data_IF_109031113782
#
_entry.id   IF_109031113782
#
_cell.length_a   1.000
_cell.length_b   1.000
_cell.length_c   1.000
_cell.angle_alpha   90.00
_cell.angle_beta   90.00
_cell.angle_gamma   90.00
#
_symmetry.space_group_name_H-M   'P 1'
#
loop_
_entity.id
_entity.type
_entity.pdbx_description
1 polymer ?
#
# COMPACT_ATOMS: atom_id res chain seq x y z
N UNK A 1 -57.52 19.03 -55.75
CA UNK A 1 -57.19 18.71 -54.72
C UNK A 1 -55.83 18.52 -54.44
N UNK A 2 -55.29 19.40 -53.40
CA UNK A 2 -54.20 19.40 -53.15
C UNK A 2 -53.83 18.14 -52.35
N UNK A 3 -52.29 17.72 -52.44
CA UNK A 3 -52.20 16.74 -51.89
C UNK A 3 -50.95 17.24 -50.67
N UNK A 4 -51.19 17.41 -49.44
CA UNK A 4 -50.20 17.56 -48.87
C UNK A 4 -49.64 17.07 -48.15
N UNK A 5 -48.44 16.75 -48.46
CA UNK A 5 -46.57 15.76 -48.16
C UNK A 5 -46.35 16.01 -46.66
N UNK A 6 -46.68 15.82 -45.71
CA UNK A 6 -46.32 15.91 -44.59
C UNK A 6 -44.66 15.46 -44.58
N UNK A 7 -43.42 16.02 -44.01
CA UNK A 7 -42.70 15.81 -44.06
C UNK A 7 -42.27 15.79 -42.06
N UNK A 8 -41.81 14.66 -41.77
CA UNK A 8 -41.94 14.35 -40.74
C UNK A 8 -40.00 14.69 -40.45
N UNK A 9 -39.76 16.10 -39.65
CA UNK A 9 -38.66 15.91 -39.14
C UNK A 9 -38.35 15.59 -38.05
N UNK A 10 -37.32 14.18 -38.01
CA UNK A 10 -36.84 13.71 -36.88
C UNK A 10 -35.98 14.47 -36.43
N UNK A 11 -36.34 14.78 -34.93
CA UNK A 11 -35.28 15.97 -34.28
C UNK A 11 -34.45 14.74 -33.27
N UNK A 12 -33.43 14.46 -33.78
CA UNK A 12 -32.08 13.81 -33.12
C UNK A 12 -31.79 14.87 -31.92
N UNK A 13 -32.49 14.77 -30.84
CA UNK A 13 -31.95 15.48 -29.68
C UNK A 13 -30.65 14.30 -29.24
N UNK A 14 -29.63 15.22 -29.46
CA UNK A 14 -28.31 14.90 -29.14
C UNK A 14 -28.15 15.55 -27.50
N UNK A 15 -28.36 14.53 -26.39
CA UNK A 15 -28.36 14.93 -24.72
C UNK A 15 -26.79 14.74 -24.82
N UNK A 16 -26.12 16.09 -24.81
CA UNK A 16 -24.15 15.93 -24.04
C UNK A 16 -24.99 14.80 -23.22
N UNK A 17 -24.00 13.79 -23.52
CA UNK A 17 -23.05 12.76 -22.36
C UNK A 17 -22.91 13.96 -21.41
N UNK A 18 -22.95 14.70 -20.07
CA UNK A 18 -22.12 14.76 -19.34
C UNK A 18 -20.74 14.10 -18.97
N UNK A 19 -20.22 14.40 -19.23
CA UNK A 19 -18.91 13.71 -18.81
C UNK A 19 -19.30 13.52 -17.34
N UNK A 20 -19.45 12.65 -16.75
CA UNK A 20 -18.97 12.88 -15.00
C UNK A 20 -17.42 12.47 -15.05
N UNK A 21 -17.25 12.98 -14.61
CA UNK A 21 -15.89 13.31 -14.63
C UNK A 21 -15.85 12.94 -12.91
N UNK A 22 -15.72 11.52 -12.98
CA UNK A 22 -15.58 11.02 -11.68
C UNK A 22 -14.87 11.50 -10.70
N UNK A 23 -15.08 12.02 -9.43
CA UNK A 23 -14.94 12.63 -8.25
C UNK A 23 -13.62 12.20 -7.43
N UNK A 24 -12.86 13.08 -6.92
CA UNK A 24 -11.87 11.98 -5.85
C UNK A 24 -13.10 10.66 -4.95
N UNK A 25 -12.09 9.92 -4.73
CA UNK A 25 -12.45 8.97 -3.70
C UNK A 25 -13.02 10.29 -2.14
N UNK A 26 -13.87 10.08 -1.85
CA UNK A 26 -14.47 10.42 0.01
C UNK A 26 -13.87 9.82 0.72
N UNK A 27 -13.08 10.66 1.24
CA UNK A 27 -12.51 10.38 2.90
C UNK A 27 -13.24 10.37 3.85
N UNK A 28 -13.23 9.52 4.98
CA UNK A 28 -13.34 9.71 6.75
C UNK A 28 -12.08 9.42 7.54
N UNK A 29 -11.77 10.58 8.15
CA UNK A 29 -11.06 10.74 8.94
C UNK A 29 -10.91 10.09 10.65
N UNK A 30 -10.02 9.40 10.64
CA UNK A 30 -9.68 8.46 11.69
C UNK A 30 -9.35 9.23 13.31
N UNK A 31 -9.71 8.63 14.54
CA UNK A 31 -8.96 8.96 15.58
C UNK A 31 -8.22 10.69 15.13
N UNK A 32 -8.36 11.49 16.30
CA UNK A 32 -7.44 12.83 15.82
C UNK A 32 -7.37 13.25 14.76
N UNK A 33 -7.71 12.66 13.36
CA UNK A 33 -7.27 13.08 11.86
C UNK A 33 -5.83 12.76 11.81
N UNK A 34 -5.33 11.36 12.27
CA UNK A 34 -4.22 10.26 12.66
C UNK A 34 -4.12 9.96 11.48
N UNK A 35 -5.29 9.21 10.52
CA UNK A 35 -5.68 8.66 9.55
C UNK A 35 -6.32 9.02 8.58
N UNK A 36 -6.59 9.00 7.45
CA UNK A 36 -7.80 9.27 6.27
C UNK A 36 -8.41 7.75 5.87
N UNK A 37 -9.38 7.39 5.48
CA UNK A 37 -9.80 6.23 4.70
C UNK A 37 -11.26 6.46 4.02
N UNK A 38 -11.29 5.29 2.86
CA UNK A 38 -12.78 5.32 2.32
C UNK A 38 -12.92 3.47 2.32
N UNK A 39 -14.34 3.81 2.48
CA UNK A 39 -15.19 2.83 2.55
C UNK A 39 -16.47 3.05 1.99
N UNK A 40 -17.61 1.98 1.62
CA UNK A 40 -16.98 0.38 1.17
C UNK A 40 -16.29 0.74 0.12
N UNK A 41 -15.50 -0.39 -0.05
CA UNK A 41 -15.25 -1.06 -1.77
C UNK A 41 -15.72 -1.66 -2.36
N UNK A 42 -15.67 -1.36 -3.87
CA UNK A 42 -16.34 -2.10 -5.13
C UNK A 42 -15.26 -2.86 -5.66
N UNK A 43 -14.21 -2.85 -5.13
CA UNK A 43 -13.23 -3.88 -5.75
C UNK A 43 -12.73 -4.55 -4.55
N UNK A 44 -11.85 -6.36 -5.15
CA UNK A 44 -11.03 -6.78 -3.99
C UNK A 44 -9.45 -6.39 -3.32
N UNK A 45 -9.45 -4.89 -3.36
CA UNK A 45 -8.12 -4.37 -2.82
C UNK A 45 -8.34 -3.54 -2.19
N UNK A 46 -7.25 -3.71 -1.18
CA UNK A 46 -6.63 -2.77 -0.20
C UNK A 46 -5.56 -1.38 0.04
N UNK A 47 -5.76 -0.30 -0.57
CA UNK A 47 -4.31 0.28 -0.32
C UNK A 47 -3.98 0.61 1.06
N UNK A 48 -3.00 0.79 1.60
CA UNK A 48 -2.42 1.63 2.46
C UNK A 48 -1.09 2.38 2.26
N UNK A 49 -1.23 3.73 3.07
CA UNK A 49 0.16 4.36 3.07
C UNK A 49 0.63 4.75 3.84
N UNK A 50 1.37 3.94 5.18
CA UNK A 50 1.41 4.02 6.92
C UNK A 50 2.01 5.43 6.85
N UNK A 51 3.11 6.36 6.02
CA UNK A 51 4.36 6.74 6.43
C UNK A 51 4.46 8.20 5.78
N UNK A 52 3.19 8.56 5.06
CA UNK A 52 3.48 9.95 4.25
C UNK A 52 2.88 10.89 5.16
N UNK A 53 2.53 10.90 6.42
CA UNK A 53 1.67 11.74 7.14
C UNK A 53 2.87 13.33 7.57
N UNK A 54 2.16 14.34 7.59
CA UNK A 54 2.97 15.23 8.16
C UNK A 54 2.68 16.02 9.52
N UNK A 55 1.56 15.75 10.02
CA UNK A 55 1.03 16.34 11.18
C UNK A 55 1.70 15.57 12.51
N UNK A 56 1.92 16.51 13.36
CA UNK A 56 2.77 16.33 14.57
C UNK A 56 2.01 17.05 15.88
N UNK A 57 1.32 16.24 16.63
CA UNK A 57 0.48 16.76 17.69
C UNK A 57 1.74 16.85 18.84
N UNK A 58 1.55 18.43 19.25
CA UNK A 58 2.39 18.75 20.44
C UNK A 58 2.39 18.31 21.87
N UNK A 59 1.14 17.66 21.88
CA UNK A 59 1.09 16.45 23.15
C UNK A 59 1.13 14.82 22.87
N UNK A 60 1.90 14.68 21.88
CA UNK A 60 1.76 13.51 21.33
C UNK A 60 3.67 13.75 21.51
N UNK A 61 4.64 12.64 22.20
CA UNK A 61 6.12 12.94 22.03
C UNK A 61 6.73 11.66 21.01
N UNK A 62 7.80 12.42 20.32
CA UNK A 62 8.12 11.72 19.56
C UNK A 62 8.68 10.15 19.98
N UNK A 63 9.01 9.50 18.97
CA UNK A 63 9.28 7.80 18.85
C UNK A 63 10.40 8.34 18.72
N UNK A 64 11.96 8.56 19.27
CA UNK A 64 13.04 9.12 19.41
C UNK A 64 13.88 7.80 20.04
N UNK A 65 13.90 6.60 20.25
CA UNK A 65 14.62 6.04 21.09
C UNK A 65 13.80 4.92 21.90
N UNK A 66 14.24 3.74 22.17
CA UNK A 66 14.03 2.58 22.53
C UNK A 66 15.21 2.12 23.74
N UNK A 67 15.05 1.25 24.83
CA UNK A 67 16.31 0.73 25.46
C UNK A 67 16.33 -0.50 25.46
N UNK A 68 17.40 -1.24 24.85
CA UNK A 68 17.87 -2.54 24.84
C UNK A 68 18.03 -2.76 26.67
N UNK A 69 17.76 -3.41 26.76
CA UNK A 69 17.38 -3.92 28.21
C UNK A 69 18.57 -4.41 28.59
N UNK A 70 19.50 -5.17 29.91
CA UNK A 70 20.98 -5.61 30.43
C UNK A 70 20.48 -5.95 31.21
N UNK A 71 19.34 -6.14 31.78
CA UNK A 71 18.99 -6.95 32.92
C UNK A 71 17.56 -7.04 33.06
N UNK A 72 16.65 -8.00 34.02
CA UNK A 72 15.33 -7.85 34.37
C UNK A 72 14.65 -8.76 32.91
N UNK A 73 13.36 -9.41 32.89
CA UNK A 73 12.62 -10.07 31.86
C UNK A 73 12.89 -9.56 30.63
N UNK A 74 13.31 -8.83 29.65
CA UNK A 74 12.91 -8.20 28.53
C UNK A 74 14.81 -7.63 28.65
N UNK A 75 15.76 -8.95 29.35
CA UNK A 75 16.88 -8.34 29.12
C UNK A 75 17.60 -8.72 27.43
N UNK A 76 18.50 -8.14 27.20
CA UNK A 76 18.41 -8.62 25.54
C UNK A 76 17.72 -7.98 24.41
N UNK A 77 16.70 -7.52 24.41
CA UNK A 77 15.34 -6.96 23.89
C UNK A 77 15.31 -5.81 23.98
N UNK A 78 14.83 -4.93 23.13
CA UNK A 78 14.40 -3.70 23.11
C UNK A 78 13.04 -3.22 23.43
N UNK A 79 13.18 -2.25 24.34
CA UNK A 79 11.57 -2.19 25.03
C UNK A 79 11.68 -0.60 24.55
N UNK A 80 9.89 -0.23 24.72
CA UNK A 80 9.55 0.85 23.70
C UNK A 80 8.06 1.46 24.81
N UNK A 81 9.92 2.53 25.01
CA UNK A 81 8.26 3.71 26.18
C UNK A 81 8.74 4.70 26.39
N UNK A 82 7.43 5.72 26.58
CA UNK A 82 7.73 7.41 26.03
C UNK A 82 8.46 7.57 27.50
N UNK A 83 9.19 8.83 27.32
CA UNK A 83 10.06 8.81 28.46
C UNK A 83 11.10 8.07 29.07
N UNK A 84 10.97 7.03 28.77
CA UNK A 84 11.86 6.29 29.26
C UNK A 84 13.44 6.78 28.94
N UNK A 85 14.21 6.98 30.28
CA UNK A 85 15.65 7.61 30.11
C UNK A 85 16.31 6.20 29.77
N UNK A 86 15.95 4.98 29.61
CA UNK A 86 17.11 4.35 29.24
C UNK A 86 18.45 3.62 30.53
N UNK A 87 18.05 4.02 31.89
CA UNK A 87 19.17 3.81 32.83
C UNK A 87 19.82 2.43 33.25
N UNK A 88 19.28 1.78 32.53
CA UNK A 88 19.65 -0.20 32.78
C UNK A 88 20.03 -0.52 31.08
N UNK A 89 20.41 0.20 30.09
CA UNK A 89 20.52 -0.25 29.26
C UNK A 89 21.11 0.65 28.08
N UNK A 90 21.22 0.23 27.01
CA UNK A 90 21.59 1.05 25.80
C UNK A 90 20.54 1.37 24.86
N UNK A 91 20.45 2.85 23.95
CA UNK A 91 19.31 2.79 23.07
C UNK A 91 19.36 2.23 22.23
N UNK A 92 17.68 1.88 22.17
CA UNK A 92 17.54 1.24 20.48
C UNK A 92 17.55 2.04 19.09
N UNK A 93 17.84 2.16 17.97
CA UNK A 93 17.66 3.33 17.23
C UNK A 93 15.57 3.36 16.82
N UNK A 94 14.99 4.10 16.56
CA UNK A 94 13.82 4.44 15.77
C UNK A 94 13.86 4.70 15.03
N UNK A 95 12.95 3.92 13.48
CA UNK A 95 13.29 4.88 12.41
C UNK A 95 12.30 6.47 12.36
N UNK A 96 12.38 7.65 12.24
CA UNK A 96 11.79 8.37 12.38
C UNK A 96 11.17 9.34 10.86
N UNK A 97 11.94 9.15 10.24
CA UNK A 97 11.66 9.79 8.71
C UNK A 97 10.39 9.11 8.02
N UNK A 98 10.11 10.31 7.29
CA UNK A 98 9.07 9.64 6.56
C UNK A 98 9.31 9.70 5.14
N UNK A 99 8.25 8.77 4.62
CA UNK A 99 7.90 8.62 3.37
C UNK A 99 7.60 9.63 2.12
N UNK A 100 8.03 10.75 2.23
CA UNK A 100 7.61 11.97 1.77
C UNK A 100 6.92 11.66 0.20
N UNK A 101 5.57 12.16 0.52
CA UNK A 101 4.64 12.44 -0.75
C UNK A 101 4.11 10.83 -1.05
N UNK A 102 4.40 9.85 -0.06
CA UNK A 102 3.65 8.16 -0.26
C UNK A 102 2.56 8.97 -0.06
N UNK A 103 1.98 9.39 0.69
CA UNK A 103 0.29 9.63 0.93
C UNK A 103 -0.14 9.94 -0.25
N UNK A 104 -0.17 11.28 -0.79
CA UNK A 104 -0.81 12.04 -1.92
C UNK A 104 -0.09 10.89 -3.01
N UNK A 105 0.99 10.19 -3.36
CA UNK A 105 0.48 8.75 -4.45
C UNK A 105 -0.18 8.04 -4.70
N UNK A 106 -0.74 7.45 -2.71
CA UNK A 106 -1.77 6.22 -2.70
C UNK A 106 -3.02 6.93 -3.11
N UNK A 107 -2.89 7.89 -2.72
CA UNK A 107 -4.41 8.63 -2.72
C UNK A 107 -4.57 9.01 -4.59
N UNK A 108 -3.62 8.98 -4.87
CA UNK A 108 -3.67 9.64 -6.39
C UNK A 108 -3.93 8.37 -7.07
N UNK A 109 -3.13 7.13 -6.61
CA UNK A 109 -3.47 5.63 -7.54
C UNK A 109 -4.89 5.39 -6.79
N UNK A 110 -5.54 5.93 -6.24
CA UNK A 110 -6.88 5.52 -6.13
C UNK A 110 -7.77 6.11 -6.52
N UNK A 111 -7.82 7.05 -6.80
CA UNK A 111 -7.97 8.30 -7.16
C UNK A 111 -8.37 7.64 -8.86
N UNK A 112 -7.12 7.60 -9.38
CA UNK A 112 -7.25 6.54 -10.96
C UNK A 112 -7.87 5.54 -11.19
N UNK A 113 -8.03 4.58 -10.01
CA UNK A 113 -8.76 3.20 -10.14
C UNK A 113 -10.39 4.02 -9.93
N UNK A 114 -10.43 5.03 -9.83
CA UNK A 114 -12.34 5.10 -9.56
C UNK A 114 -12.19 5.92 -10.79
N UNK A 115 -11.45 6.53 -11.42
CA UNK A 115 -11.31 7.84 -12.54
C UNK A 115 -11.68 7.04 -13.93
N UNK A 116 -10.75 5.94 -14.45
CA UNK A 116 -10.45 5.12 -15.29
C UNK A 116 -11.67 4.12 -15.26
N UNK A 117 -11.81 3.17 -14.26
CA UNK A 117 -12.62 1.73 -14.15
C UNK A 117 -13.85 2.36 -13.13
N UNK A 118 -13.91 2.74 -12.68
CA UNK A 118 -15.62 3.13 -11.44
C UNK A 118 -14.57 1.94 -10.46
N UNK A 119 -13.46 1.72 -10.50
CA UNK A 119 -12.78 1.26 -9.02
C UNK A 119 -12.67 1.78 -7.88
N UNK A 120 -13.43 1.32 -6.88
CA UNK A 120 -13.48 1.86 -5.31
C UNK A 120 -12.75 1.18 -4.60
N UNK A 121 -11.06 0.99 -4.29
CA UNK A 121 -10.48 -0.18 -3.13
C UNK A 121 -10.49 0.51 -2.04
N UNK A 122 -11.08 -0.20 -1.23
CA UNK A 122 -10.46 0.08 0.39
C UNK A 122 -9.09 0.80 0.92
N UNK A 123 -9.51 2.12 0.96
CA UNK A 123 -8.18 2.95 1.07
C UNK A 123 -7.74 3.25 2.85
N UNK A 124 -6.43 3.68 3.38
CA UNK A 124 -5.92 3.97 4.75
C UNK A 124 -4.55 4.93 4.17
N UNK A 125 -4.92 6.04 4.77
CA UNK A 125 -3.49 6.76 4.69
C UNK A 125 -3.59 7.46 5.82
N UNK A 126 -2.38 7.31 6.40
CA UNK A 126 -1.94 7.80 7.65
C UNK A 126 -1.24 9.58 7.38
N UNK A 127 -1.88 10.49 8.50
CA UNK A 127 -1.64 11.81 8.34
C UNK A 127 -0.73 12.57 9.48
N UNK A 128 -0.76 11.59 10.58
CA UNK A 128 0.21 11.33 11.12
C UNK A 128 1.74 11.50 10.97
N UNK A 129 2.53 12.18 11.32
CA UNK A 129 4.11 11.52 11.24
C UNK A 129 4.28 10.73 11.75
N UNK A 130 5.09 9.64 10.96
CA UNK A 130 5.82 8.31 11.34
C UNK A 130 6.30 8.75 13.10
N UNK A 131 6.94 9.52 13.21
CA UNK A 131 7.54 10.02 14.40
C UNK A 131 6.93 10.12 15.64
N UNK A 132 5.86 10.19 14.86
CA UNK A 132 4.76 10.14 16.15
C UNK A 132 4.36 8.74 16.44
N UNK A 133 3.41 8.15 15.41
CA UNK A 133 2.82 6.39 15.76
C UNK A 133 3.63 5.81 14.05
N UNK A 134 4.51 4.82 14.12
CA UNK A 134 4.79 3.82 13.21
C UNK A 134 3.93 2.79 12.68
N UNK A 135 2.72 3.36 11.89
CA UNK A 135 1.61 2.46 11.82
C UNK A 135 1.96 1.13 11.05
N UNK A 136 3.62 1.04 10.73
CA UNK A 136 3.89 0.07 9.70
C UNK A 136 5.11 -0.82 10.86
N UNK A 137 4.81 -0.74 12.41
CA UNK A 137 5.39 -1.59 13.37
C UNK A 137 4.59 -2.36 14.40
N UNK A 138 5.13 -2.87 15.23
CA UNK A 138 4.64 -3.73 16.31
C UNK A 138 4.44 -2.64 17.17
N UNK A 139 2.87 -2.97 17.47
CA UNK A 139 2.13 -1.84 18.83
C UNK A 139 3.35 -1.12 19.76
N UNK A 140 4.17 -1.90 20.56
CA UNK A 140 4.99 -0.88 21.25
C UNK A 140 5.82 -0.72 20.50
N UNK A 141 6.62 -0.48 19.75
CA UNK A 141 7.86 0.28 18.81
C UNK A 141 7.10 1.08 18.20
N UNK A 142 5.89 0.93 17.85
CA UNK A 142 4.93 1.80 17.02
C UNK A 142 4.70 3.23 17.82
N UNK A 143 3.83 2.98 18.63
CA UNK A 143 3.66 4.35 20.11
C UNK A 143 4.53 4.32 21.07
N UNK A 144 5.66 4.23 21.14
CA UNK A 144 6.06 3.97 22.22
C UNK A 144 5.58 3.83 24.02
N UNK A 145 4.61 2.88 23.96
CA UNK A 145 3.26 2.60 24.67
C UNK A 145 2.99 4.43 25.32
N UNK A 146 2.91 5.16 24.24
CA UNK A 146 1.96 6.32 24.68
C UNK A 146 0.18 6.12 24.49
N UNK A 147 -0.20 6.40 25.20
CA UNK A 147 -1.70 6.24 25.25
C UNK A 147 -2.59 6.71 23.55
N UNK A 148 -2.05 8.36 23.89
CA UNK A 148 -2.83 9.25 22.66
C UNK A 148 -2.32 8.03 20.96
N UNK A 149 -0.99 7.44 20.77
CA UNK A 149 -0.48 6.50 19.86
C UNK A 149 -1.11 5.42 19.77
N UNK A 150 -1.20 4.89 20.83
CA UNK A 150 -1.84 3.56 21.22
C UNK A 150 -3.29 3.83 20.38
N UNK A 151 -3.89 4.78 20.54
CA UNK A 151 -5.27 5.15 20.15
C UNK A 151 -5.56 5.57 18.91
N UNK A 152 -4.54 6.55 17.96
CA UNK A 152 -4.14 6.20 17.08
C UNK A 152 -3.83 5.28 15.58
N UNK A 153 -2.91 4.35 16.42
CA UNK A 153 -2.65 2.84 16.11
C UNK A 153 -3.40 1.83 15.63
N UNK A 154 -4.37 1.73 16.82
CA UNK A 154 -5.47 0.67 17.00
C UNK A 154 -6.68 0.88 16.28
N UNK A 155 -6.95 2.53 15.79
CA UNK A 155 -7.88 3.13 14.92
C UNK A 155 -7.47 3.09 13.12
N UNK A 156 -6.52 3.01 13.28
CA UNK A 156 -5.36 2.56 11.76
C UNK A 156 -5.89 1.32 11.43
N UNK A 157 -5.28 0.23 11.94
CA UNK A 157 -5.35 -1.10 11.89
C UNK A 157 -6.49 -1.75 12.37
N UNK A 158 -7.80 -1.55 13.04
CA UNK A 158 -9.16 -1.97 12.90
C UNK A 158 -9.67 -1.45 11.58
N UNK A 159 -9.53 -0.33 11.19
CA UNK A 159 -9.95 -0.15 9.43
C UNK A 159 -9.48 -1.50 8.80
N UNK A 160 -7.79 -1.37 8.88
CA UNK A 160 -7.22 -2.69 8.03
C UNK A 160 -8.28 -3.90 7.71
N UNK A 161 -8.12 -4.43 9.47
CA UNK A 161 -8.87 -5.81 9.82
C UNK A 161 -10.86 -5.60 9.55
N UNK A 162 -10.93 -4.08 9.30
CA UNK A 162 -12.49 -4.13 8.67
C UNK A 162 -12.60 -3.92 7.49
N UNK A 163 -11.68 -3.78 6.45
CA UNK A 163 -11.91 -4.08 5.14
C UNK A 163 -11.30 -5.38 4.86
N UNK A 164 -10.43 -6.11 5.18
CA UNK A 164 -9.66 -7.18 4.91
C UNK A 164 -11.04 -7.86 4.97
N UNK A 165 -12.46 -7.96 6.23
CA UNK A 165 -12.94 -8.84 6.71
C UNK A 165 -14.13 -8.23 5.68
N UNK A 166 -14.49 -7.27 5.21
CA UNK A 166 -15.14 -6.89 3.79
C UNK A 166 -15.06 -7.50 2.65
N UNK A 167 -13.83 -7.59 2.62
CA UNK A 167 -13.27 -7.59 1.04
C UNK A 167 -13.91 -9.64 0.76
N UNK A 168 -12.88 -10.09 1.95
CA UNK A 168 -13.48 -11.51 2.06
C UNK A 168 -14.60 -12.17 2.29
N UNK A 169 -15.73 -11.01 2.76
CA UNK A 169 -16.79 -11.79 2.48
C UNK A 169 -17.57 -11.17 1.29
N UNK A 170 -16.87 -10.32 0.63
CA UNK A 170 -17.67 -10.09 -0.67
C UNK A 170 -17.08 -10.73 -1.97
N UNK A 171 -16.18 -11.14 -1.79
CA UNK A 171 -15.36 -11.15 -3.24
C UNK A 171 -13.69 -12.57 -2.76
N UNK A 172 -14.40 -13.02 -1.70
CA UNK A 172 -13.92 -14.15 -0.94
C UNK A 172 -11.87 -14.29 -0.99
N UNK A 173 -11.65 -12.97 -1.66
CA UNK A 173 -10.19 -13.59 -1.44
C UNK A 173 -10.04 -11.56 -2.24
N UNK A 174 -8.41 -11.29 -1.70
CA UNK A 174 -8.70 -9.79 -2.17
C UNK A 174 -6.88 -9.68 -1.95
N UNK A 175 -6.21 -8.63 -2.59
CA UNK A 175 -5.27 -8.16 -2.06
C UNK A 175 -4.70 -6.67 -1.26
N UNK A 176 -3.57 -6.71 -0.20
CA UNK A 176 -3.15 -5.64 0.04
C UNK A 176 -1.81 -4.65 -0.84
N UNK A 177 -2.05 -3.59 -1.00
CA UNK A 177 -0.68 -2.78 -1.48
C UNK A 177 -0.34 -2.28 -0.33
N UNK A 178 0.57 -2.23 0.47
CA UNK A 178 1.27 -1.10 1.02
C UNK A 178 2.51 -0.20 0.30
N UNK A 179 2.21 0.63 -0.04
CA UNK A 179 2.64 1.90 -0.64
C UNK A 179 3.97 2.43 0.48
N UNK A 180 4.41 2.74 -0.01
CA UNK A 180 6.25 3.37 0.94
C UNK A 180 6.96 3.83 -0.57
N UNK A 181 8.10 5.11 0.71
CA UNK A 181 9.00 5.46 -0.35
C UNK A 181 10.33 5.34 0.44
N UNK A 182 11.13 5.41 -0.74
CA UNK A 182 12.85 5.10 0.14
C UNK A 182 13.79 6.55 -0.56
N UNK A 183 14.52 6.87 -0.01
CA UNK A 183 15.45 7.14 -0.61
C UNK A 183 16.92 7.02 -1.46
N UNK A 184 16.63 5.38 -1.56
CA UNK A 184 18.07 4.61 -2.26
C UNK A 184 18.09 4.52 -3.76
N UNK A 185 18.77 4.99 -4.22
CA UNK A 185 18.56 4.99 -5.85
C UNK A 185 17.24 5.14 -6.68
N UNK A 186 17.51 4.82 -7.90
CA UNK A 186 15.78 5.03 -8.83
C UNK A 186 16.01 3.40 -9.34
N UNK A 187 15.39 2.88 -8.35
CA UNK A 187 14.08 1.57 -8.73
C UNK A 187 13.31 1.81 -8.23
N UNK A 188 11.65 1.09 -8.11
CA UNK A 188 11.18 0.45 -7.41
C UNK A 188 11.45 -0.79 -6.45
N UNK A 189 11.34 -1.28 -5.36
CA UNK A 189 11.39 -2.27 -4.66
C UNK A 189 9.83 -3.13 -4.69
N UNK A 190 9.84 -3.84 -4.82
CA UNK A 190 8.38 -5.19 -5.00
C UNK A 190 8.55 -5.80 -3.67
N UNK A 191 8.27 -6.00 -2.51
CA UNK A 191 8.52 -7.09 -1.26
C UNK A 191 7.32 -7.71 -1.12
N UNK A 192 7.86 -8.98 -1.09
CA UNK A 192 7.11 -10.43 -0.94
C UNK A 192 7.38 -10.95 0.20
N UNK A 193 7.56 -10.45 1.40
CA UNK A 193 8.71 -10.87 2.51
C UNK A 193 9.50 -11.88 2.48
N UNK A 194 10.24 -11.85 1.02
CA UNK A 194 11.56 -12.33 0.93
C UNK A 194 12.80 -11.63 0.54
N UNK A 195 13.38 -11.98 1.43
CA UNK A 195 14.78 -11.53 1.57
C UNK A 195 15.58 -10.90 -0.02
N UNK A 196 16.64 -9.89 -0.20
CA UNK A 196 17.04 -10.07 -1.26
C UNK A 196 17.98 -11.24 -1.80
N UNK A 197 18.73 -11.64 -0.50
CA UNK A 197 19.89 -12.87 -0.74
C UNK A 197 18.71 -13.92 -1.41
N UNK A 198 17.49 -14.26 -0.53
CA UNK A 198 16.17 -15.51 -1.28
C UNK A 198 15.80 -14.83 -2.53
N UNK A 199 15.77 -13.90 -3.08
CA UNK A 199 15.25 -13.49 -4.47
C UNK A 199 16.67 -13.44 -5.22
N UNK A 200 17.83 -13.44 -5.05
CA UNK A 200 19.10 -13.62 -5.49
C UNK A 200 19.00 -15.19 -6.25
N UNK A 201 18.36 -15.84 -5.32
CA UNK A 201 18.73 -17.60 -5.87
C UNK A 201 17.86 -17.86 -7.12
N UNK A 202 18.59 -18.34 -7.93
CA UNK A 202 17.96 -19.35 -9.11
C UNK A 202 16.54 -19.88 -9.67
N UNK A 203 15.77 -20.49 -8.22
CA UNK A 203 15.03 -21.24 -8.13
C UNK A 203 14.29 -20.67 -6.70
N UNK A 204 13.30 -19.82 -6.90
CA UNK A 204 12.37 -19.33 -5.69
C UNK A 204 11.59 -20.64 -5.05
N UNK A 205 10.92 -21.54 -5.97
CA UNK A 205 10.32 -22.87 -5.69
C UNK A 205 10.98 -23.87 -4.78
N UNK A 206 12.34 -23.61 -4.13
CA UNK A 206 13.27 -24.65 -3.01
C UNK A 206 13.30 -23.99 -1.87
N UNK A 207 13.00 -22.71 -2.13
CA UNK A 207 12.44 -21.87 -0.54
C UNK A 207 11.69 -22.44 0.21
N UNK A 208 12.18 -23.03 1.59
CA UNK A 208 11.24 -23.02 2.81
C UNK A 208 10.24 -21.97 3.39
N UNK A 209 10.72 -20.96 2.89
CA UNK A 209 10.06 -19.73 3.79
C UNK A 209 8.50 -19.60 2.62
N UNK A 210 7.82 -18.89 3.58
CA UNK A 210 6.52 -18.77 2.80
C UNK A 210 6.40 -17.09 2.11
N UNK A 211 5.88 -16.65 1.00
CA UNK A 211 5.87 -15.24 0.63
C UNK A 211 4.25 -15.04 0.79
N UNK A 212 4.33 -13.57 0.82
CA UNK A 212 3.22 -12.72 1.34
C UNK A 212 2.04 -13.27 0.27
N UNK A 213 2.50 -13.49 -1.28
CA UNK A 213 1.19 -14.09 -2.35
C UNK A 213 1.39 -15.01 -2.19
N UNK A 214 1.76 -16.53 -1.39
CA UNK A 214 1.87 -17.80 -1.74
C UNK A 214 0.77 -18.19 -2.35
N UNK A 215 -0.15 -17.67 -1.82
CA UNK A 215 -1.84 -18.30 -2.48
C UNK A 215 -1.64 -18.14 -4.25
N UNK A 216 -0.93 -16.92 -4.44
CA UNK A 216 -0.99 -16.61 -6.01
C UNK A 216 -0.12 -17.59 -6.48
N UNK A 217 0.73 -17.87 -6.32
CA UNK A 217 1.82 -18.56 -6.87
C UNK A 217 1.89 -19.94 -6.91
N UNK A 218 1.14 -20.86 -6.67
CA UNK A 218 0.92 -22.23 -6.90
C UNK A 218 2.32 -22.90 -6.92
N UNK A 219 2.28 -23.57 -7.51
CA UNK A 219 3.61 -24.59 -7.90
C UNK A 219 4.97 -23.58 -8.02
N UNK A 220 4.99 -22.46 -9.08
CA UNK A 220 5.84 -22.00 -9.15
C UNK A 220 5.98 -20.08 -9.31
N UNK A 221 7.02 -20.08 -7.87
CA UNK A 221 7.33 -19.08 -7.59
C UNK A 221 8.11 -18.40 -8.22
N UNK A 222 8.74 -18.58 -9.22
CA UNK A 222 9.74 -17.65 -10.38
C UNK A 222 8.77 -16.73 -11.37
N UNK A 223 7.46 -17.27 -11.63
CA UNK A 223 6.66 -16.87 -12.38
C UNK A 223 5.58 -15.98 -11.51
N UNK A 224 5.58 -16.19 -10.41
CA UNK A 224 4.73 -14.97 -9.90
C UNK A 224 5.51 -13.81 -9.11
N UNK A 225 6.85 -14.01 -8.69
CA UNK A 225 7.09 -13.03 -8.11
C UNK A 225 8.19 -12.12 -9.41
N UNK A 226 8.69 -12.74 -10.23
CA UNK A 226 9.53 -12.12 -10.71
C UNK A 226 9.40 -12.46 -12.09
N UNK A 227 8.41 -13.05 -12.95
CA UNK A 227 7.87 -13.91 -14.20
C UNK A 227 7.31 -13.03 -14.88
N UNK A 228 6.59 -13.86 -16.34
CA UNK A 228 5.81 -12.81 -16.77
C UNK A 228 4.43 -12.11 -15.93
N UNK A 229 3.79 -12.72 -15.67
CA UNK A 229 2.87 -12.46 -14.43
C UNK A 229 2.98 -11.95 -12.81
N UNK A 230 4.36 -11.17 -12.72
CA UNK A 230 4.54 -10.72 -11.39
C UNK A 230 4.00 -9.69 -11.86
N UNK A 231 4.27 -8.53 -10.17
CA UNK A 231 3.06 -7.04 -10.17
C UNK A 231 4.79 -6.64 -10.69
N UNK A 232 5.94 -6.45 -10.76
CA UNK A 232 7.05 -5.59 -10.97
C UNK A 232 7.01 -5.97 -12.64
N UNK A 233 6.84 -6.95 -13.01
CA UNK A 233 6.59 -6.74 -14.29
C UNK A 233 5.65 -6.27 -15.35
N UNK A 234 4.19 -6.07 -14.66
CA UNK A 234 3.23 -5.49 -14.37
C UNK A 234 3.10 -3.88 -14.66
N UNK A 235 4.36 -3.36 -13.75
CA UNK A 235 4.51 -2.49 -13.09
C UNK A 235 5.83 -1.54 -14.55
N UNK A 236 6.77 -2.60 -15.22
CA UNK A 236 7.64 -1.93 -16.05
C UNK A 236 6.86 -1.78 -17.17
N UNK A 237 5.78 -2.73 -17.46
CA UNK A 237 4.78 -2.97 -18.98
C UNK A 237 4.30 -1.43 -19.24
N UNK A 238 3.56 -0.72 -17.89
CA UNK A 238 3.40 0.42 -18.14
C UNK A 238 3.69 1.35 -17.48
N UNK A 239 5.41 1.45 -17.82
CA UNK A 239 6.08 2.65 -18.16
C UNK A 239 6.68 2.96 -16.97
N UNK A 240 6.91 2.16 -15.33
CA UNK A 240 7.55 2.47 -14.95
C UNK A 240 8.76 1.83 -14.48
N UNK A 241 10.27 2.64 -15.02
CA UNK A 241 11.56 1.90 -14.88
C UNK A 241 12.00 1.43 -13.76
N UNK A 242 12.76 0.14 -14.18
CA UNK A 242 13.84 -0.51 -12.77
C UNK A 242 13.06 -0.91 -12.05
N UNK A 243 12.50 -2.11 -11.92
CA UNK A 243 11.63 -2.21 -10.99
C UNK A 243 12.20 -3.98 -10.52
N UNK A 244 12.23 -4.02 -9.28
CA UNK A 244 12.90 -5.63 -8.37
C UNK A 244 11.77 -5.74 -7.52
N UNK A 245 11.66 -7.40 -7.86
CA UNK A 245 12.18 -8.01 -9.15
C UNK A 245 10.91 -8.09 -9.49
N UNK A 246 11.38 -8.47 -11.36
CA UNK A 246 10.52 -8.45 -12.53
C UNK A 246 11.10 -9.41 -13.46
N UNK A 247 10.51 -9.80 -14.65
CA UNK A 247 11.18 -10.12 -15.58
C UNK A 247 12.22 -9.81 -16.33
N UNK A 248 12.23 -8.58 -16.33
CA UNK A 248 13.92 -7.72 -16.83
C UNK A 248 14.69 -7.31 -15.87
N UNK A 249 14.25 -7.39 -14.43
CA UNK A 249 15.21 -7.11 -13.50
C UNK A 249 14.46 -8.62 -12.20
N UNK A 250 15.03 -9.70 -12.51
CA UNK A 250 14.93 -10.65 -11.82
C UNK A 250 15.35 -11.08 -10.36
N UNK A 251 15.90 -9.82 -9.94
CA UNK A 251 17.31 -10.32 -9.09
C UNK A 251 17.61 -8.75 -8.39
N UNK A 252 17.41 -8.23 -7.32
CA UNK A 252 17.74 -7.52 -6.24
C UNK A 252 19.33 -7.39 -6.55
N UNK A 253 20.53 -7.67 -6.45
CA UNK A 253 21.59 -8.31 -6.93
C UNK A 253 22.26 -7.94 -5.20
N UNK A 254 23.00 -6.58 -5.27
CA UNK A 254 23.39 -5.95 -4.07
C UNK A 254 22.72 -4.88 -3.36
N UNK A 255 21.33 -4.36 -3.39
CA UNK A 255 20.42 -3.15 -3.74
C UNK A 255 20.31 -3.68 -1.92
N UNK A 256 20.25 -3.06 -1.06
CA UNK A 256 19.65 -3.15 -0.01
C UNK A 256 18.21 -3.89 0.01
N UNK A 257 17.77 -4.32 -0.23
CA UNK A 257 16.26 -5.07 -0.89
C UNK A 257 15.10 -4.67 0.46
N UNK A 258 13.94 -3.85 0.65
CA UNK A 258 13.00 -3.96 1.92
C UNK A 258 12.13 -4.92 0.78
N UNK A 259 12.17 -5.93 1.78
CA UNK A 259 11.05 -7.12 1.76
C UNK A 259 9.83 -7.33 2.19
N UNK A 260 9.34 -6.09 3.08
CA UNK A 260 7.78 -5.60 3.50
C UNK A 260 8.28 -5.82 5.17
N UNK A 261 6.99 -5.15 5.43
CA UNK A 261 7.28 -4.53 6.45
C UNK A 261 5.86 -5.37 7.54
N UNK A 262 5.78 -4.79 8.92
CA UNK A 262 4.31 -5.23 9.45
C UNK A 262 3.41 -5.20 9.14
N UNK A 263 2.93 -4.45 8.22
CA UNK A 263 1.70 -4.62 7.71
C UNK A 263 1.41 -5.79 6.71
N UNK A 264 2.53 -5.75 6.00
CA UNK A 264 2.43 -6.98 4.96
C UNK A 264 2.70 -8.35 5.86
N UNK A 265 3.50 -8.50 7.25
CA UNK A 265 3.35 -9.56 7.78
C UNK A 265 2.20 -9.89 8.84
N UNK A 266 2.02 -8.47 8.77
CA UNK A 266 0.58 -9.16 10.38
C UNK A 266 -0.74 -9.53 9.37
N UNK A 267 -0.33 -9.20 8.32
CA UNK A 267 -1.76 -9.80 7.44
C UNK A 267 -2.16 -10.79 6.47
N UNK A 268 -1.34 -11.50 6.27
CA UNK A 268 -0.50 -12.55 4.76
C UNK A 268 -1.74 -14.07 5.30
N UNK A 269 -1.87 -13.68 6.70
CA UNK A 269 -2.96 -15.12 7.14
C UNK A 269 -4.44 -15.11 6.43
N UNK A 270 -4.77 -13.95 6.05
CA UNK A 270 -6.11 -13.43 5.82
C UNK A 270 -6.16 -12.47 4.66
N UNK A 271 -4.95 -12.04 3.95
CA UNK A 271 -5.29 -11.15 2.44
C UNK A 271 -3.79 -11.56 2.15
N UNK A 272 -3.54 -11.58 0.83
CA UNK A 272 -2.07 -11.66 -0.06
C UNK A 272 -1.79 -9.88 0.07
N UNK A 273 -0.46 -9.93 0.52
CA UNK A 273 -0.10 -8.58 0.65
C UNK A 273 1.18 -8.61 -0.25
N UNK A 274 1.36 -7.26 -0.97
CA UNK A 274 2.68 -6.98 -1.32
C UNK A 274 3.37 -5.50 -0.84
N UNK A 275 4.28 -5.24 -0.60
CA UNK A 275 4.54 -4.04 -0.57
C UNK A 275 5.82 -3.49 -1.44
N UNK A 276 5.17 -2.07 -1.35
CA UNK A 276 6.54 -1.46 -2.85
C UNK A 276 7.12 -0.11 -2.07
N UNK A 277 8.31 -0.39 -2.31
CA UNK A 277 9.55 0.92 -2.21
C UNK A 277 9.55 1.84 -3.28
N UNK A 278 8.63 3.07 -3.45
CA UNK A 278 9.01 3.97 -4.42
C UNK A 278 10.13 4.86 -4.21
N UNK A 279 10.89 5.08 -5.62
CA UNK A 279 11.52 5.99 -5.62
C UNK A 279 11.12 7.41 -5.31
N UNK A 280 12.57 8.31 -4.81
CA UNK A 280 12.28 9.48 -4.35
C UNK A 280 11.35 10.21 -6.02
N UNK A 281 12.30 9.97 -6.90
CA UNK A 281 11.87 10.90 -8.07
C UNK A 281 10.22 10.78 -8.74
N UNK A 282 9.99 9.36 -8.50
CA UNK A 282 8.24 9.35 -9.15
C UNK A 282 7.15 9.79 -8.12
N UNK A 283 7.53 10.32 -7.18
CA UNK A 283 6.51 10.87 -5.90
C UNK A 283 6.78 12.29 -5.51
N UNK A 284 7.65 13.36 -6.72
CA UNK A 284 7.77 14.03 -6.63
C UNK A 284 6.84 15.02 -7.33
N UNK A 285 6.39 16.24 -7.01
CA UNK A 285 4.74 17.03 -8.05
C UNK A 285 4.87 16.74 -8.72
N UNK A 286 5.72 17.24 -10.10
CA UNK A 286 5.79 16.69 -11.08
C UNK A 286 5.53 15.63 -11.62
N UNK A 287 5.90 14.33 -11.25
CA UNK A 287 6.09 13.16 -11.97
C UNK A 287 5.31 12.59 -10.87
N UNK A 288 4.44 12.35 -9.64
CA UNK A 288 3.81 11.82 -9.13
C UNK A 288 1.95 11.28 -9.46
N UNK A 289 1.71 12.37 -10.66
CA UNK A 289 0.52 12.37 -10.76
C UNK A 289 0.41 11.13 -11.95
N UNK A 290 1.19 11.54 -12.74
CA UNK A 290 2.12 10.43 -13.90
C UNK A 290 2.04 9.28 -13.36
N UNK A 291 2.75 8.52 -12.88
CA UNK A 291 3.37 7.96 -11.96
C UNK A 291 2.21 6.64 -11.25
N UNK A 292 1.57 7.73 -10.49
CA UNK A 292 0.50 6.93 -9.62
C UNK A 292 -0.97 7.03 -11.00
N UNK A 293 -1.05 6.98 -12.16
CA UNK A 293 -1.69 6.15 -12.98
C UNK A 293 -1.51 5.38 -13.57
N UNK A 294 0.49 5.32 -13.91
CA UNK A 294 0.90 4.11 -14.94
C UNK A 294 0.74 2.91 -13.76
N UNK A 295 0.70 3.04 -12.32
CA UNK A 295 0.84 2.46 -10.81
C UNK A 295 -0.40 1.46 -10.83
N UNK A 296 -1.77 2.29 -11.00
CA UNK A 296 -3.24 2.23 -11.48
C UNK A 296 -3.34 1.08 -11.96
N UNK A 297 -2.97 1.59 -13.39
CA UNK A 297 -2.76 0.36 -14.47
C UNK A 297 -2.60 -1.03 -14.45
N UNK A 298 -1.15 -0.82 -14.01
CA UNK A 298 -0.10 -1.83 -13.50
C UNK A 298 -0.76 -2.98 -12.33
N UNK A 299 -1.65 -1.98 -11.45
CA UNK A 299 -2.26 -3.27 -10.07
C UNK A 299 -3.18 -3.72 -11.17
N UNK A 300 -4.24 -2.97 -11.91
CA UNK A 300 -5.68 -3.66 -12.64
C UNK A 300 -4.85 -4.98 -13.78
N UNK A 301 -3.89 -4.78 -14.21
CA UNK A 301 -3.38 -5.58 -15.48
C UNK A 301 -2.74 -6.68 -14.40
N UNK A 302 -2.19 -6.53 -13.26
CA UNK A 302 -1.97 -7.89 -12.62
C UNK A 302 -2.77 -8.65 -12.07
N UNK A 303 -4.23 -7.90 -11.65
CA UNK A 303 -5.01 -8.31 -10.96
C UNK A 303 -5.83 -9.15 -11.91
N UNK A 304 -5.98 -8.75 -12.82
CA UNK A 304 -6.48 -9.26 -14.08
C UNK A 304 -5.47 -10.52 -14.80
N UNK A 305 -4.39 -10.77 -14.77
CA UNK A 305 -3.44 -11.56 -15.56
C UNK A 305 -3.10 -12.66 -14.67
N UNK A 306 -3.43 -12.78 -13.20
CA UNK A 306 -3.29 -13.41 -12.27
C UNK A 306 -4.96 -13.48 -11.90
N UNK A 307 -5.98 -13.31 -12.52
CA UNK A 307 -7.63 -13.91 -12.25
C UNK A 307 -7.81 -13.47 -10.81
N UNK A 308 -7.22 -12.55 -10.28
CA UNK A 308 -7.84 -12.03 -8.59
C UNK A 308 -8.53 -11.12 -8.71
N UNK A 309 -8.90 -10.43 -10.13
CA UNK A 309 -9.77 -9.15 -10.01
C UNK A 309 -11.19 -9.72 -9.79
N UNK A 310 -12.03 -9.03 -8.68
CA UNK A 310 -13.15 -9.31 -8.67
C UNK A 310 -13.56 -8.00 -7.90
N UNK A 311 -14.94 -7.45 -8.87
CA UNK A 311 -15.88 -6.39 -8.56
C UNK A 311 -16.89 -6.69 -8.43
N UNK A 312 -17.61 -5.85 -7.39
CA UNK A 312 -18.89 -5.94 -7.53
C UNK A 312 -19.75 -4.53 -8.67
N UNK A 313 -20.24 -4.93 -9.47
CA UNK A 313 -20.99 -4.11 -10.46
C UNK A 313 -21.57 -2.72 -9.84
N UNK A 314 -21.46 -1.95 -9.71
CA UNK A 314 -23.11 -0.91 -9.45
C UNK A 314 -23.51 -1.22 -10.45
N UNK A 315 -24.60 -1.62 -10.52
CA UNK A 315 -25.49 -1.92 -11.12
C UNK A 315 -26.13 -0.51 -11.43
#
# INVERSE_FOLDING_TARGET
>A
MFVFLGVFYLILIFFPHESIQQQPLPYTFGYRSSFKFHQPCTINLLISAPHGGNATPSDVPNRTQGCLRMSGPNAGNCTWFYNDTCVDGTRCNATTVKDAQSDEFAENVANELNRTWGYKPSVIIAKWSRKKVDFNREINEATFNHPEAIAAYQGYHSFIDQSINQINATFGRGLLIDIHGHGDGNYTMVGYLLTGAQLNRDNLNTLSVTTSIEPLCGSNRNECIRGNSSFGTALERNGLDVVYPSLANPKPGSIDFLSGGYITSNYISRINAIQTELPNWMRTANNRLDNARKYAQAIVDYMQTNHLLRSSSTR
#
